data_IF_071009771648
#
_entry.id   IF_071009771648
#
_cell.length_a   1.000
_cell.length_b   1.000
_cell.length_c   1.000
_cell.angle_alpha   90.00
_cell.angle_beta   90.00
_cell.angle_gamma   90.00
#
_symmetry.space_group_name_H-M   'P 1'
#
loop_
_entity.id
_entity.type
_entity.pdbx_description
1 polymer ?
#
# COMPACT_ATOMS: atom_id res chain seq x y z
N UNK A 1 -18.05 -4.45 -4.29
CA UNK A 1 -18.97 -2.63 -3.78
C UNK A 1 -20.18 -2.22 -3.64
N UNK A 2 -20.07 -1.25 -2.56
CA UNK A 2 -21.39 -0.91 -2.10
C UNK A 2 -22.20 0.44 -3.25
N UNK A 3 -22.76 0.45 -3.77
CA UNK A 3 -23.08 1.25 -4.94
C UNK A 3 -23.19 3.00 -3.88
N UNK A 4 -22.75 3.87 -4.85
CA UNK A 4 -22.98 5.08 -4.39
C UNK A 4 -24.02 5.65 -3.36
N UNK A 5 -25.45 4.78 -3.79
CA UNK A 5 -26.65 5.36 -3.36
C UNK A 5 -26.96 4.57 -2.16
N UNK A 6 -26.32 3.48 -1.44
CA UNK A 6 -26.66 2.72 -0.48
C UNK A 6 -25.03 3.49 0.50
N UNK A 7 -24.07 4.09 0.15
CA UNK A 7 -23.19 4.54 0.85
C UNK A 7 -23.92 5.73 1.08
N UNK A 8 -24.51 6.65 0.47
CA UNK A 8 -25.31 8.15 0.13
C UNK A 8 -26.34 7.57 1.47
N UNK A 9 -26.52 6.88 1.83
CA UNK A 9 -28.21 6.51 2.73
C UNK A 9 -27.18 6.25 4.04
N UNK A 10 -26.19 6.26 4.23
CA UNK A 10 -25.37 6.20 5.67
C UNK A 10 -25.70 7.31 6.07
N UNK A 11 -25.77 7.61 7.23
CA UNK A 11 -26.14 8.58 8.47
C UNK A 11 -24.97 8.53 9.59
N UNK A 12 -24.48 9.59 9.27
CA UNK A 12 -23.79 9.86 10.14
C UNK A 12 -24.20 9.61 11.85
N UNK A 13 -24.29 8.26 12.36
CA UNK A 13 -25.11 8.07 13.91
C UNK A 13 -23.54 7.86 14.96
N UNK A 14 -24.02 7.66 16.20
CA UNK A 14 -22.74 6.91 16.74
C UNK A 14 -22.74 5.62 16.41
N UNK A 15 -23.86 4.54 16.11
CA UNK A 15 -23.60 3.55 15.98
C UNK A 15 -22.71 3.40 14.42
N UNK A 16 -23.18 4.01 13.76
CA UNK A 16 -22.38 3.93 12.27
C UNK A 16 -21.09 4.87 12.49
N UNK A 17 -20.42 5.63 13.31
CA UNK A 17 -19.03 6.08 13.53
C UNK A 17 -18.14 5.64 13.54
N UNK A 18 -18.35 4.58 14.60
CA UNK A 18 -17.67 3.32 14.70
C UNK A 18 -17.01 2.37 13.24
N UNK A 19 -18.02 2.90 12.17
CA UNK A 19 -17.57 1.81 10.90
C UNK A 19 -16.77 3.27 9.87
N UNK A 20 -16.47 4.42 10.52
CA UNK A 20 -15.92 5.53 9.78
C UNK A 20 -14.43 4.86 8.66
N UNK A 21 -13.66 4.54 8.97
CA UNK A 21 -12.59 4.45 8.49
C UNK A 21 -13.06 3.24 7.17
N UNK A 22 -13.96 1.92 7.23
CA UNK A 22 -14.88 1.23 6.25
C UNK A 22 -15.86 2.34 4.98
N UNK A 23 -15.87 3.12 6.11
CA UNK A 23 -17.02 3.53 4.86
C UNK A 23 -16.36 4.47 4.35
N UNK A 24 -15.54 5.69 4.58
CA UNK A 24 -14.29 6.23 4.16
C UNK A 24 -13.80 5.37 2.89
N UNK A 25 -12.98 4.04 2.93
CA UNK A 25 -12.18 3.40 2.47
C UNK A 25 -13.35 2.87 1.07
N UNK A 26 -14.81 2.68 1.19
CA UNK A 26 -15.68 2.48 0.15
C UNK A 26 -15.71 3.71 -0.55
N UNK A 27 -16.15 5.02 0.01
CA UNK A 27 -16.15 6.36 -0.35
C UNK A 27 -14.64 6.43 -1.55
N UNK A 28 -13.64 6.27 -1.18
CA UNK A 28 -12.24 6.03 -1.98
C UNK A 28 -12.37 5.67 -3.17
N UNK A 29 -12.85 4.54 -2.77
CA UNK A 29 -12.80 3.27 -3.93
C UNK A 29 -14.21 3.68 -5.13
N UNK A 30 -14.85 4.47 -4.74
CA UNK A 30 -15.82 5.32 -5.37
C UNK A 30 -15.46 6.40 -5.88
N UNK A 31 -13.97 6.96 -5.42
CA UNK A 31 -13.92 8.05 -5.92
C UNK A 31 -14.38 9.24 -5.53
N UNK A 32 -15.19 9.20 -4.45
CA UNK A 32 -15.46 10.37 -3.98
C UNK A 32 -14.73 10.79 -2.43
N UNK A 33 -13.94 11.24 -2.64
CA UNK A 33 -12.76 11.63 -1.94
C UNK A 33 -13.06 12.47 -0.43
N UNK A 34 -14.05 13.55 -0.83
CA UNK A 34 -14.36 14.56 0.21
C UNK A 34 -15.34 14.32 0.67
N UNK A 35 -16.27 13.22 0.61
CA UNK A 35 -17.00 12.19 1.60
C UNK A 35 -16.22 11.34 2.42
N UNK A 36 -15.09 11.05 1.68
CA UNK A 36 -14.22 10.02 2.69
C UNK A 36 -13.11 10.64 3.82
N UNK A 37 -13.27 11.58 3.58
CA UNK A 37 -12.29 12.82 4.86
C UNK A 37 -13.14 13.22 5.48
N UNK A 38 -14.62 13.48 5.59
CA UNK A 38 -15.59 13.50 6.14
C UNK A 38 -15.97 12.79 7.38
N UNK A 39 -16.14 11.52 6.76
CA UNK A 39 -16.11 10.26 7.45
C UNK A 39 -14.72 9.86 8.25
N UNK A 40 -13.50 9.76 7.78
CA UNK A 40 -12.34 9.73 8.32
C UNK A 40 -12.50 11.01 9.86
N UNK A 41 -12.78 12.22 9.88
CA UNK A 41 -12.67 13.38 10.82
C UNK A 41 -13.57 12.98 11.71
N UNK A 42 -14.71 12.89 11.21
CA UNK A 42 -16.09 12.26 12.01
C UNK A 42 -15.47 10.97 12.65
N UNK A 43 -14.92 10.25 12.60
CA UNK A 43 -14.32 9.20 13.50
C UNK A 43 -13.25 9.06 14.46
N UNK A 44 -12.36 9.97 13.95
CA UNK A 44 -11.15 10.60 14.76
C UNK A 44 -11.31 11.54 16.00
N UNK A 45 -12.74 12.69 15.55
CA UNK A 45 -13.14 13.48 16.30
C UNK A 45 -13.81 12.72 17.58
N UNK A 46 -14.57 11.92 17.23
CA UNK A 46 -15.71 10.96 18.18
C UNK A 46 -14.59 9.70 19.28
N UNK A 47 -13.49 9.04 18.18
CA UNK A 47 -13.62 7.82 19.34
C UNK A 47 -11.70 8.29 19.19
N UNK A 48 -10.93 7.75 18.13
CA UNK A 48 -9.69 8.37 18.17
C UNK A 48 -8.61 7.74 17.11
N UNK A 49 -8.03 8.62 16.90
CA UNK A 49 -6.71 8.17 15.92
C UNK A 49 -6.07 6.78 16.05
N UNK A 50 -6.43 5.89 15.36
CA UNK A 50 -6.27 4.12 15.48
C UNK A 50 -5.67 4.11 14.05
N UNK A 51 -5.09 2.95 14.23
CA UNK A 51 -4.40 1.83 13.25
C UNK A 51 -5.62 1.91 11.94
N UNK A 52 -6.68 2.22 12.39
CA UNK A 52 -7.91 2.06 11.09
C UNK A 52 -7.94 3.32 10.36
N UNK A 53 -8.10 4.17 10.82
CA UNK A 53 -7.93 6.12 10.08
C UNK A 53 -6.93 6.20 9.96
N UNK A 54 -5.48 6.00 10.68
CA UNK A 54 -4.40 5.93 9.95
C UNK A 54 -4.78 5.24 8.24
N UNK A 55 -4.81 3.93 8.32
CA UNK A 55 -4.83 3.32 7.07
C UNK A 55 -5.96 4.03 6.25
N UNK A 56 -7.38 4.66 6.62
CA UNK A 56 -7.94 4.79 5.68
C UNK A 56 -7.26 6.06 5.30
N UNK A 57 -6.71 7.30 5.88
CA UNK A 57 -5.48 8.19 5.48
C UNK A 57 -4.50 8.15 4.68
N UNK A 58 -4.05 6.97 4.66
CA UNK A 58 -2.91 6.64 3.29
C UNK A 58 -3.78 5.94 2.44
N UNK A 59 -4.83 5.29 2.28
CA UNK A 59 -5.33 4.68 0.91
C UNK A 59 -6.15 6.30 0.31
N UNK A 60 -6.04 7.30 1.14
CA UNK A 60 -7.28 8.45 0.71
C UNK A 60 -5.56 9.18 -0.32
N UNK A 61 -4.76 9.57 0.44
CA UNK A 61 -3.32 9.76 -0.28
C UNK A 61 -2.49 9.11 -1.40
N UNK A 62 -3.16 7.88 -1.55
CA UNK A 62 -2.62 7.12 -2.74
C UNK A 62 -3.58 6.99 -3.75
N UNK A 63 -4.87 7.53 -4.04
CA UNK A 63 -6.38 7.64 -4.40
C UNK A 63 -6.38 8.94 -5.05
N UNK A 64 -6.27 9.93 -3.69
CA UNK A 64 -6.89 11.52 -4.02
C UNK A 64 -5.68 12.26 -5.05
N UNK A 65 -4.15 11.87 -4.67
CA UNK A 65 -3.67 12.43 -5.22
C UNK A 65 -2.19 12.25 -6.66
N UNK A 66 -2.60 13.43 -7.71
CA UNK A 66 -1.72 13.17 -8.99
C UNK A 66 -0.46 12.37 -8.85
N UNK A 67 0.55 13.17 -7.61
CA UNK A 67 1.07 12.40 -7.14
C UNK A 67 1.76 11.98 -5.81
N UNK A 68 2.42 11.07 -5.73
CA UNK A 68 2.77 9.73 -4.66
C UNK A 68 3.82 10.92 -3.20
N UNK A 69 3.43 12.35 -3.48
CA UNK A 69 4.21 12.71 -2.35
C UNK A 69 3.34 12.84 -1.26
N UNK A 70 2.21 12.82 -1.15
CA UNK A 70 1.40 12.89 0.04
C UNK A 70 0.83 11.41 0.62
N UNK A 71 1.07 10.30 -0.23
CA UNK A 71 1.17 9.14 0.14
C UNK A 71 2.68 8.87 0.80
N UNK A 72 3.55 9.09 0.22
CA UNK A 72 5.01 8.78 0.95
C UNK A 72 5.20 9.56 2.60
N UNK A 73 4.30 10.88 2.52
CA UNK A 73 4.52 11.83 3.57
C UNK A 73 3.62 10.41 4.43
N UNK A 74 2.26 10.34 3.91
CA UNK A 74 1.28 9.46 4.86
C UNK A 74 2.25 8.46 5.24
N UNK A 75 2.77 7.69 4.84
CA UNK A 75 3.51 6.46 5.32
C UNK A 75 4.61 6.94 6.54
N UNK A 76 5.78 7.77 5.61
CA UNK A 76 6.30 8.42 6.74
C UNK A 76 6.08 8.74 8.61
N UNK A 77 5.01 9.17 8.44
CA UNK A 77 4.32 9.92 9.62
C UNK A 77 3.64 8.43 10.36
N UNK A 78 3.29 8.03 9.83
CA UNK A 78 2.31 6.22 10.37
C UNK A 78 4.01 5.25 11.45
N UNK A 79 5.30 5.64 10.23
CA UNK A 79 6.37 4.45 10.84
C UNK A 79 6.81 5.45 11.72
N UNK A 80 6.72 6.68 12.09
CA UNK A 80 7.60 7.18 13.30
C UNK A 80 6.29 7.50 14.23
N UNK A 81 5.18 7.10 14.14
CA UNK A 81 4.48 7.20 15.33
C UNK A 81 4.76 5.70 16.35
N UNK A 82 4.60 6.32 17.70
CA UNK A 82 4.57 5.03 17.94
C UNK A 82 3.40 3.97 18.42
N UNK A 83 2.71 4.12 17.40
CA UNK A 83 1.53 3.38 17.13
C UNK A 83 2.23 1.90 16.81
N UNK A 84 3.04 1.22 17.39
CA UNK A 84 3.40 -0.25 16.58
C UNK A 84 2.85 -1.36 16.57
N UNK A 85 1.76 -1.62 15.84
CA UNK A 85 0.92 -2.81 15.38
C UNK A 85 1.46 -4.19 14.62
N UNK A 86 2.50 -4.60 15.30
CA UNK A 86 3.68 -5.66 14.49
C UNK A 86 3.64 -6.23 12.89
N UNK A 87 2.10 -6.62 12.31
CA UNK A 87 2.65 -7.01 10.97
C UNK A 87 2.77 -6.10 9.71
N UNK A 88 1.73 -5.18 9.98
CA UNK A 88 1.33 -4.30 8.87
C UNK A 88 2.61 -3.44 8.72
N UNK A 89 3.51 -3.33 9.63
CA UNK A 89 4.75 -2.78 9.63
C UNK A 89 5.97 -2.83 8.23
N UNK A 90 5.65 -3.92 8.47
CA UNK A 90 6.44 -4.63 6.89
C UNK A 90 6.51 -3.92 5.50
N UNK A 91 5.27 -4.18 5.20
CA UNK A 91 4.21 -3.64 4.22
C UNK A 91 4.72 -2.26 4.03
N UNK A 92 4.44 -1.48 4.91
CA UNK A 92 4.50 0.38 5.06
C UNK A 92 6.19 0.15 4.57
N UNK A 93 7.25 -0.53 5.58
CA UNK A 93 8.76 -0.31 5.55
C UNK A 93 8.87 -0.26 3.47
N UNK A 94 8.68 -1.83 3.29
CA UNK A 94 8.85 -2.34 1.85
C UNK A 94 7.98 -1.50 0.68
N UNK A 95 6.78 -0.38 1.43
CA UNK A 95 6.62 0.92 0.08
C UNK A 95 7.31 1.83 0.14
N UNK A 96 7.93 2.29 1.87
CA UNK A 96 8.70 3.21 1.97
C UNK A 96 9.96 3.40 0.93
N UNK A 97 10.96 1.97 1.47
CA UNK A 97 11.84 1.96 0.44
C UNK A 97 11.62 1.55 -1.09
N UNK A 98 10.66 1.13 -1.76
CA UNK A 98 10.25 1.35 -2.97
C UNK A 98 10.29 2.95 -3.38
N UNK A 99 9.64 3.93 -2.52
CA UNK A 99 9.36 5.02 -3.22
C UNK A 99 10.56 5.73 -2.76
N UNK A 100 11.58 5.64 -1.87
CA UNK A 100 12.82 6.32 -1.67
C UNK A 100 13.57 6.16 -2.35
N UNK A 101 13.62 5.02 -3.88
CA UNK A 101 14.60 5.16 -4.84
C UNK A 101 14.64 6.27 -5.09
N UNK A 102 14.84 7.20 -4.99
CA UNK A 102 16.16 8.12 -5.67
C UNK A 102 17.04 7.47 -5.54
N UNK A 103 17.58 7.35 -7.51
CA UNK A 103 18.66 6.84 -7.45
C UNK A 103 19.81 7.11 -6.66
N UNK A 104 20.01 7.70 -5.74
CA UNK A 104 21.68 8.80 -4.83
C UNK A 104 21.24 8.49 -3.74
N UNK A 105 20.08 7.92 -3.14
CA UNK A 105 20.15 7.45 -1.50
C UNK A 105 20.61 6.57 -1.11
N UNK A 106 21.86 6.32 -0.78
CA UNK A 106 22.82 5.22 0.08
C UNK A 106 21.74 4.97 1.58
N UNK A 107 20.36 4.79 1.73
CA UNK A 107 19.95 4.42 2.72
C UNK A 107 19.59 3.00 3.41
N UNK A 108 21.07 2.38 4.13
CA UNK A 108 20.51 1.11 4.13
C UNK A 108 19.30 1.49 5.16
N UNK A 109 18.52 0.93 4.66
CA UNK A 109 17.73 0.12 5.52
C UNK A 109 17.94 -0.85 6.63
N UNK A 110 17.83 -0.69 7.11
CA UNK A 110 18.14 -1.46 8.51
C UNK A 110 17.08 -2.11 8.94
N UNK A 111 16.28 -2.83 7.63
CA UNK A 111 15.32 -3.70 8.40
C UNK A 111 15.97 -4.48 9.15
N UNK A 112 16.11 -4.61 10.29
CA UNK A 112 16.42 -5.34 11.42
C UNK A 112 16.32 -7.12 10.78
N UNK A 113 17.48 -7.77 10.22
CA UNK A 113 17.16 -8.99 9.74
C UNK A 113 17.10 -9.95 10.82
N UNK A 114 15.73 -9.48 10.62
CA UNK A 114 14.76 -10.56 11.41
C UNK A 114 14.81 -11.78 10.52
N UNK A 115 15.16 -12.86 10.25
CA UNK A 115 15.70 -14.05 9.82
C UNK A 115 14.33 -14.31 9.54
N UNK A 116 14.13 -13.77 7.97
CA UNK A 116 12.75 -14.31 7.19
C UNK A 116 13.00 -15.70 6.74
N UNK A 117 12.43 -16.60 6.57
CA UNK A 117 12.52 -17.75 6.06
C UNK A 117 11.59 -18.04 4.80
N UNK A 118 10.63 -16.80 4.45
CA UNK A 118 9.98 -17.00 3.56
C UNK A 118 11.26 -17.32 2.07
N UNK A 119 10.75 -18.12 0.80
CA UNK A 119 11.65 -18.37 0.12
C UNK A 119 11.62 -16.87 -1.12
N UNK A 120 13.32 -17.01 -1.07
CA UNK A 120 13.51 -16.11 -2.50
C UNK A 120 13.18 -16.89 -4.04
N UNK A 121 12.68 -16.28 -5.02
CA UNK A 121 13.14 -16.90 -6.16
C UNK A 121 14.87 -17.13 -6.57
N UNK A 122 14.73 -17.61 -7.32
CA UNK A 122 16.10 -18.13 -8.17
C UNK A 122 16.37 -16.80 -8.37
N UNK A 123 18.15 -16.46 -8.35
CA UNK A 123 18.96 -15.87 -8.38
C UNK A 123 18.76 -15.21 -10.28
N UNK A 124 18.94 -16.24 -10.79
CA UNK A 124 18.43 -16.03 -12.25
C UNK A 124 17.36 -15.30 -13.01
N UNK A 125 16.02 -15.38 -11.96
CA UNK A 125 14.65 -14.64 -11.88
C UNK A 125 14.40 -13.20 -11.31
N UNK A 126 15.15 -13.28 -10.13
CA UNK A 126 15.63 -11.95 -9.73
C UNK A 126 16.43 -10.43 -10.69
N UNK A 127 17.86 -11.23 -11.17
CA UNK A 127 18.44 -10.29 -12.13
C UNK A 127 17.21 -10.43 -13.54
N UNK A 128 16.68 -11.74 -13.56
CA UNK A 128 16.13 -10.65 -15.29
C UNK A 128 14.94 -9.78 -15.29
N UNK A 129 14.06 -9.85 -13.71
CA UNK A 129 13.49 -8.84 -13.20
C UNK A 129 14.09 -7.23 -13.12
N UNK A 130 15.31 -7.44 -12.44
CA UNK A 130 16.38 -6.34 -12.49
C UNK A 130 16.54 -5.70 -13.46
N UNK A 131 17.24 -6.29 -14.12
CA UNK A 131 17.49 -6.08 -15.84
C UNK A 131 16.21 -5.65 -16.95
N UNK A 132 15.02 -6.41 -16.71
CA UNK A 132 14.37 -5.42 -17.27
C UNK A 132 12.87 -3.89 -17.04
N UNK A 133 13.71 -3.75 -15.73
CA UNK A 133 13.63 -2.55 -14.75
C UNK A 133 14.78 -1.83 -15.36
N UNK A 134 15.56 -1.84 -15.20
CA UNK A 134 16.80 -0.88 -16.01
C UNK A 134 16.55 -0.28 -17.40
N UNK A 135 16.30 -1.61 -18.00
CA UNK A 135 16.30 -1.67 -19.37
C UNK A 135 14.87 -0.65 -20.10
N UNK A 136 13.94 -0.82 -18.92
CA UNK A 136 12.46 0.13 -19.25
C UNK A 136 11.93 -1.23 -19.99
N UNK A 137 12.12 -2.31 -19.93
CA UNK A 137 11.49 -3.09 -21.40
C UNK A 137 9.85 -4.69 -20.19
N UNK A 138 8.90 -3.75 -20.21
CA UNK A 138 7.77 -3.45 -19.55
C UNK A 138 7.42 -5.36 -19.79
N UNK A 139 7.23 -5.96 -20.94
CA UNK A 139 6.75 -7.03 -21.13
C UNK A 139 7.59 -8.15 -20.39
N UNK A 140 8.64 -7.72 -20.44
CA UNK A 140 9.96 -8.89 -20.04
C UNK A 140 9.89 -8.49 -18.42
N UNK A 141 9.78 -7.43 -18.01
CA UNK A 141 9.65 -7.62 -16.40
C UNK A 141 7.89 -8.25 -15.77
N UNK A 142 6.77 -8.21 -16.55
CA UNK A 142 5.78 -8.44 -16.32
C UNK A 142 5.63 -9.76 -16.45
N UNK A 143 6.57 -10.50 -17.40
CA UNK A 143 6.56 -12.30 -17.56
C UNK A 143 7.27 -12.81 -16.44
N UNK A 144 8.39 -12.29 -15.81
CA UNK A 144 9.60 -12.57 -15.13
C UNK A 144 8.85 -12.22 -13.69
N UNK A 145 8.31 -11.31 -13.58
CA UNK A 145 7.57 -10.74 -12.05
C UNK A 145 6.33 -11.90 -11.85
N UNK A 146 5.48 -12.10 -13.25
CA UNK A 146 4.65 -13.16 -12.65
C UNK A 146 4.77 -15.25 -12.47
N UNK A 147 6.13 -15.18 -13.31
CA UNK A 147 7.29 -16.24 -13.11
C UNK A 147 7.42 -16.31 -11.09
N UNK A 148 8.45 -15.31 -10.93
CA UNK A 148 8.71 -14.96 -9.70
C UNK A 148 7.68 -15.27 -8.52
N UNK A 149 6.15 -14.91 -8.60
CA UNK A 149 5.20 -14.77 -8.02
C UNK A 149 4.72 -16.44 -7.43
N UNK A 150 4.76 -16.90 -8.63
CA UNK A 150 4.02 -18.52 -8.71
C UNK A 150 3.27 -18.74 -7.59
N UNK A 151 2.48 -17.81 -7.87
CA UNK A 151 0.95 -18.39 -7.12
C UNK A 151 0.82 -18.43 -5.94
N UNK A 152 2.30 -17.38 -5.52
CA UNK A 152 2.27 -17.12 -3.95
C UNK A 152 1.11 -15.98 -3.27
N UNK A 153 0.93 -16.39 -2.09
CA UNK A 153 0.25 -15.11 -1.26
C UNK A 153 1.21 -14.02 -0.99
N UNK A 154 0.27 -12.94 -1.20
CA UNK A 154 1.03 -11.73 -0.91
C UNK A 154 2.08 -11.82 0.28
N UNK A 155 1.78 -12.07 1.45
CA UNK A 155 1.89 -12.22 2.66
C UNK A 155 3.09 -13.29 2.79
N UNK A 156 3.51 -14.38 2.21
CA UNK A 156 4.28 -15.53 1.48
C UNK A 156 5.42 -14.51 0.91
N UNK A 157 5.77 -13.95 0.46
CA UNK A 157 6.47 -13.22 -0.42
C UNK A 157 7.73 -12.21 0.55
N UNK A 158 9.17 -12.68 0.18
CA UNK A 158 9.85 -12.17 0.65
C UNK A 158 10.35 -10.50 0.56
N UNK A 159 10.23 -10.26 1.50
CA UNK A 159 9.98 -8.36 1.49
C UNK A 159 11.28 -8.06 0.56
N UNK A 160 12.18 -8.29 0.15
CA UNK A 160 13.08 -8.11 -0.72
C UNK A 160 12.50 -8.33 -2.02
N UNK A 161 12.10 -9.71 -2.47
CA UNK A 161 11.50 -9.63 -3.66
C UNK A 161 9.74 -8.53 -3.60
N UNK A 162 9.16 -8.34 -2.79
CA UNK A 162 7.83 -7.25 -2.52
C UNK A 162 8.77 -6.30 -3.56
N UNK A 163 9.73 -5.99 -2.49
CA UNK A 163 10.22 -4.20 -2.92
C UNK A 163 10.51 -4.84 -4.31
N UNK A 164 11.31 -5.72 -5.17
CA UNK A 164 11.98 -5.23 -6.27
C UNK A 164 11.17 -5.20 -7.19
N UNK A 165 9.36 -5.95 -7.57
CA UNK A 165 8.64 -5.86 -7.78
C UNK A 165 7.78 -4.75 -7.75
N UNK A 166 7.86 -4.01 -6.98
CA UNK A 166 6.99 -3.11 -6.62
C UNK A 166 7.66 -1.86 -7.26
N UNK A 167 8.97 -1.96 -7.13
CA UNK A 167 9.76 -0.83 -7.70
C UNK A 167 9.82 -1.17 -9.54
N UNK A 168 9.72 -2.30 -9.56
CA UNK A 168 9.32 -2.00 -11.05
C UNK A 168 7.86 -1.84 -11.34
N UNK A 169 6.93 -2.01 -11.09
CA UNK A 169 5.31 -1.70 -11.17
C UNK A 169 5.14 -0.02 -11.07
N UNK A 170 5.69 0.64 -9.98
CA UNK A 170 5.94 2.23 -9.74
C UNK A 170 6.77 2.64 -11.17
N UNK A 171 7.66 2.25 -11.76
CA UNK A 171 8.38 2.76 -13.11
C UNK A 171 7.44 2.65 -14.50
N UNK A 172 6.42 1.80 -14.49
CA UNK A 172 5.62 1.49 -15.49
C UNK A 172 4.66 2.61 -16.03
N UNK A 173 4.29 3.21 -16.45
CA UNK A 173 3.48 4.04 -17.24
C UNK A 173 2.70 4.57 -16.74
N UNK A 174 1.47 3.73 -16.75
CA UNK A 174 0.65 3.60 -16.05
C UNK A 174 0.52 3.34 -14.45
N UNK A 175 0.52 4.56 -13.28
CA UNK A 175 0.25 4.47 -12.56
C UNK A 175 -0.44 3.57 -11.44
N UNK A 176 -1.98 3.64 -12.00
CA UNK A 176 -2.64 2.83 -11.48
C UNK A 176 -2.53 1.06 -11.04
N UNK A 177 -1.39 1.01 -12.16
CA UNK A 177 -1.52 -0.79 -11.64
C UNK A 177 -0.82 -1.01 -10.52
N UNK A 178 0.34 0.04 -10.27
CA UNK A 178 1.17 0.37 -9.27
C UNK A 178 0.25 0.28 -8.15
N UNK A 179 -0.79 1.37 -8.14
CA UNK A 179 -1.82 1.83 -6.99
C UNK A 179 -3.02 0.32 -6.90
N UNK A 180 -3.10 -0.32 -7.48
CA UNK A 180 -3.93 -1.48 -7.54
C UNK A 180 -3.47 -2.54 -7.00
N UNK A 181 -2.30 -2.88 -7.13
CA UNK A 181 -1.28 -3.74 -6.42
C UNK A 181 -0.80 -3.34 -5.15
N UNK A 182 -1.15 -2.28 -4.74
CA UNK A 182 -0.87 -1.41 -3.27
C UNK A 182 -1.67 -1.68 -2.57
N UNK A 183 -3.32 -1.69 -3.12
CA UNK A 183 -4.53 -1.41 -2.64
C UNK A 183 -4.51 -3.28 -2.33
N UNK A 184 -4.66 -4.09 -3.59
CA UNK A 184 -4.42 -5.86 -3.13
C UNK A 184 -3.52 -6.07 -2.01
N UNK A 185 -2.32 -5.44 -2.15
CA UNK A 185 -1.66 -5.64 -0.79
C UNK A 185 -2.16 -5.09 0.86
N UNK A 186 -2.29 -3.94 0.53
CA UNK A 186 -3.29 -3.54 2.06
C UNK A 186 -4.39 -4.48 2.15
N UNK A 187 -5.21 -4.93 1.51
CA UNK A 187 -5.96 -6.14 2.05
C UNK A 187 -5.46 -7.21 2.09
N UNK A 188 -4.68 -8.15 1.75
CA UNK A 188 -3.96 -9.14 2.46
C UNK A 188 -3.47 -8.67 3.44
N UNK A 189 -2.67 -7.57 4.15
CA UNK A 189 -2.50 -7.46 5.21
C UNK A 189 -2.83 -6.81 6.53
N UNK A 190 -4.36 -6.76 6.09
CA UNK A 190 -5.61 -6.03 6.71
C UNK A 190 -5.33 -4.48 6.85
N UNK A 191 -5.07 -3.86 6.30
CA UNK A 191 -5.15 -2.87 6.09
C UNK A 191 -6.37 -2.20 6.20
N UNK A 192 -7.54 -3.12 4.76
CA UNK A 192 -8.62 -2.56 4.56
C UNK A 192 -9.64 -3.58 5.10
N UNK A 193 -10.74 -3.60 5.14
CA UNK A 193 -11.54 -4.13 5.17
C UNK A 193 -12.51 -4.72 4.16
#
# INVERSE_FOLDING_TARGET
KLSMNMLSSIEASSENIIYGPQIASAYIFNSNFDHAIDWIELYENAIEVDSKSIYARILLDLYSSSDLNSFINSINLTLNSNHQDNDNYELLYVLKAVMNLDINSNTNINLNKIFDDRSMPSIFLLNEINESILQSVDEKFLFYSLISLNDKEWKNIHPEHLELILSGYLQYKDGALFRNIVLELFKNYNFVL
#
